data_IF_145716792025
#
_entry.id   IF_145716792025
#
_cell.length_a   1.000
_cell.length_b   1.000
_cell.length_c   1.000
_cell.angle_alpha   90.00
_cell.angle_beta   90.00
_cell.angle_gamma   90.00
#
_symmetry.space_group_name_H-M   'P 1'
#
loop_
_entity.id
_entity.type
_entity.pdbx_description
1 polymer ?
#
# COMPACT_ATOMS: atom_id res chain seq x y z
N UNK A 1 -18.75 12.45 -19.07
CA UNK A 1 -19.15 13.26 -17.84
C UNK A 1 -17.49 13.08 -17.46
N UNK A 2 -16.95 14.59 -16.35
CA UNK A 2 -15.37 14.68 -16.28
C UNK A 2 -15.36 14.39 -14.51
N UNK A 3 -14.71 13.45 -14.47
CA UNK A 3 -14.33 13.03 -13.13
C UNK A 3 -12.30 12.90 -13.04
N UNK A 4 -11.94 13.76 -12.00
CA UNK A 4 -10.95 14.14 -12.15
C UNK A 4 -10.23 12.69 -10.87
N UNK A 5 -8.96 12.63 -10.64
CA UNK A 5 -8.33 11.79 -9.97
C UNK A 5 -6.92 12.45 -9.41
N UNK A 6 -7.17 13.16 -8.53
CA UNK A 6 -5.65 13.77 -7.53
C UNK A 6 -5.22 12.85 -6.46
N UNK A 7 -3.81 12.95 -6.80
CA UNK A 7 -3.13 12.89 -5.61
C UNK A 7 -2.30 13.78 -4.79
N UNK A 8 -2.93 13.75 -3.46
CA UNK A 8 -2.15 14.69 -2.71
C UNK A 8 -1.64 14.28 -1.24
N UNK A 9 -1.07 15.17 -1.46
CA UNK A 9 0.32 15.24 -0.10
C UNK A 9 -0.64 15.78 1.27
N UNK A 10 -1.85 15.52 1.78
CA UNK A 10 -1.90 16.03 3.42
C UNK A 10 -2.54 14.68 4.23
N UNK A 11 -2.60 15.55 5.47
CA UNK A 11 -3.90 14.60 6.41
C UNK A 11 -5.61 14.37 6.03
N UNK A 12 -5.43 13.19 5.69
CA UNK A 12 -7.34 13.08 5.91
C UNK A 12 -7.97 14.01 6.08
N UNK A 13 -7.86 14.23 7.46
CA UNK A 13 -8.47 15.12 8.43
C UNK A 13 -9.08 16.34 7.51
N UNK A 14 -8.01 16.74 7.13
CA UNK A 14 -7.61 18.33 6.97
C UNK A 14 -7.77 18.57 5.24
N UNK A 15 -8.45 17.42 4.46
CA UNK A 15 -9.14 17.26 2.95
C UNK A 15 -10.26 18.03 3.00
N UNK A 16 -10.55 18.57 2.89
CA UNK A 16 -11.81 19.34 2.08
C UNK A 16 -12.78 18.73 1.28
N UNK A 17 -13.37 17.47 1.42
CA UNK A 17 -14.14 16.81 0.45
C UNK A 17 -15.92 16.59 1.03
N UNK A 18 -16.64 16.09 0.09
CA UNK A 18 -18.03 16.01 0.50
C UNK A 18 -17.51 14.89 1.58
N UNK A 19 -17.17 13.62 0.73
CA UNK A 19 -17.06 12.54 2.01
C UNK A 19 -15.65 11.97 1.68
N UNK A 20 -15.34 11.39 3.08
CA UNK A 20 -13.71 10.87 3.13
C UNK A 20 -14.53 8.65 3.14
N UNK A 21 -13.60 7.81 2.36
CA UNK A 21 -13.75 6.74 2.47
C UNK A 21 -12.77 6.45 3.71
N UNK A 22 -13.35 5.12 4.55
CA UNK A 22 -12.23 4.50 5.63
C UNK A 22 -12.23 2.78 5.25
N UNK A 23 -11.23 2.26 5.63
CA UNK A 23 -11.24 1.00 5.57
C UNK A 23 -11.82 0.68 6.68
N UNK A 24 -12.42 -0.29 7.27
CA UNK A 24 -12.31 -0.58 8.80
C UNK A 24 -12.10 -2.14 8.86
N UNK A 25 -10.66 -2.25 9.42
CA UNK A 25 -9.85 -4.27 9.29
C UNK A 25 -10.38 -4.79 10.90
N UNK A 26 -11.68 -4.23 11.15
CA UNK A 26 -12.56 -5.23 12.39
C UNK A 26 -11.54 -4.08 13.72
N UNK A 27 -11.29 -3.49 13.76
CA UNK A 27 -10.56 -2.53 14.66
C UNK A 27 -10.06 -1.48 14.06
N UNK A 28 -9.57 -0.22 14.89
CA UNK A 28 -9.06 1.11 14.19
C UNK A 28 -7.88 1.23 14.36
N UNK A 29 -7.17 1.77 13.28
CA UNK A 29 -5.50 1.83 12.93
C UNK A 29 -5.30 2.88 11.91
N UNK A 30 -4.73 3.60 12.33
CA UNK A 30 -4.24 5.06 11.84
C UNK A 30 -5.58 5.85 11.39
N UNK A 31 -5.21 5.69 10.01
CA UNK A 31 -6.22 7.10 9.99
C UNK A 31 -7.92 6.81 10.11
N UNK A 32 -8.35 5.45 10.11
CA UNK A 32 -9.76 5.42 10.51
C UNK A 32 -10.00 5.62 11.78
N UNK A 33 -8.81 5.28 12.90
CA UNK A 33 -9.06 5.54 14.34
C UNK A 33 -8.78 6.97 14.75
N UNK A 34 -8.01 8.17 14.18
CA UNK A 34 -7.85 9.69 14.45
C UNK A 34 -8.85 9.93 14.09
N UNK A 35 -10.09 9.61 12.90
CA UNK A 35 -11.34 9.93 12.20
C UNK A 35 -12.38 9.33 13.70
N UNK A 36 -12.20 8.62 13.94
CA UNK A 36 -13.14 8.02 15.09
C UNK A 36 -12.69 8.71 16.57
N UNK A 37 -11.98 8.61 17.01
CA UNK A 37 -11.11 9.50 17.77
C UNK A 37 -11.63 10.96 17.49
N UNK A 38 -11.96 11.64 16.42
CA UNK A 38 -12.22 13.15 16.87
C UNK A 38 -13.56 13.30 16.58
N UNK A 39 -13.99 12.32 15.85
CA UNK A 39 -15.86 11.92 15.64
C UNK A 39 -16.77 11.94 16.70
N UNK A 40 -15.85 11.31 17.71
CA UNK A 40 -15.97 10.75 19.19
C UNK A 40 -16.61 11.96 19.84
N UNK A 41 -17.89 11.76 20.33
CA UNK A 41 -18.31 12.78 21.39
C UNK A 41 -18.53 12.10 22.63
N UNK A 42 -18.82 12.84 23.70
CA UNK A 42 -18.95 11.96 25.21
C UNK A 42 -20.25 11.50 25.25
N UNK A 43 -20.14 9.83 25.06
CA UNK A 43 -20.87 8.91 25.08
C UNK A 43 -21.21 8.25 23.70
N UNK A 44 -20.46 8.45 23.18
CA UNK A 44 -20.11 7.41 21.75
C UNK A 44 -18.99 6.50 22.26
N UNK A 45 -18.89 5.55 21.81
CA UNK A 45 -17.79 5.22 22.03
C UNK A 45 -17.61 4.07 20.22
N UNK A 46 -16.24 3.88 20.14
CA UNK A 46 -15.62 3.12 18.89
C UNK A 46 -16.63 1.79 18.25
N UNK A 47 -17.34 1.14 19.02
CA UNK A 47 -18.66 0.04 18.50
C UNK A 47 -19.50 0.90 17.86
N UNK A 48 -20.26 2.11 17.85
CA UNK A 48 -20.76 2.62 17.26
C UNK A 48 -20.42 2.98 16.28
N UNK A 49 -19.56 2.60 15.81
CA UNK A 49 -18.53 3.25 14.99
C UNK A 49 -18.00 1.99 13.60
N UNK A 50 -17.93 0.86 14.42
CA UNK A 50 -17.32 -0.37 13.96
C UNK A 50 -18.71 -1.09 13.00
N UNK A 51 -18.43 -0.61 11.90
CA UNK A 51 -19.60 -1.78 10.31
C UNK A 51 -18.95 -3.02 10.71
N UNK A 52 -19.74 -3.89 10.09
CA UNK A 52 -19.87 -5.44 10.35
C UNK A 52 -18.67 -6.09 8.97
N UNK A 53 -18.56 -7.05 9.23
CA UNK A 53 -18.00 -7.22 7.58
C UNK A 53 -18.62 -7.01 6.41
N UNK A 54 -18.46 -6.35 5.48
CA UNK A 54 -19.17 -6.26 4.15
C UNK A 54 -20.22 -5.16 4.34
N UNK A 55 -20.72 -4.78 5.40
CA UNK A 55 -21.31 -3.64 5.67
C UNK A 55 -20.66 -1.86 6.05
N UNK A 56 -21.53 -1.07 5.86
CA UNK A 56 -21.07 0.03 6.09
C UNK A 56 -21.45 1.20 6.86
N UNK A 57 -21.05 2.04 7.20
CA UNK A 57 -21.65 3.22 8.13
C UNK A 57 -21.36 4.38 7.76
N UNK A 58 -22.12 5.24 7.38
CA UNK A 58 -22.59 6.99 6.74
C UNK A 58 -22.41 7.95 8.25
N UNK A 59 -21.53 8.91 8.53
CA UNK A 59 -21.66 9.70 9.58
C UNK A 59 -20.95 10.90 9.57
N UNK A 60 -21.99 11.91 9.59
CA UNK A 60 -21.51 13.38 9.57
C UNK A 60 -20.58 13.76 10.21
N UNK A 61 -19.71 14.59 10.22
CA UNK A 61 -18.18 15.55 10.98
C UNK A 61 -18.72 16.05 11.26
N UNK A 62 -19.88 16.88 11.46
CA UNK A 62 -20.18 18.48 12.08
C UNK A 62 -18.86 19.56 11.93
N UNK A 63 -18.32 18.92 10.73
CA UNK A 63 -17.36 20.18 10.65
C UNK A 63 -16.02 19.75 12.17
N UNK A 64 -15.68 18.86 12.35
CA UNK A 64 -14.93 18.34 13.29
C UNK A 64 -13.91 17.85 12.32
N UNK A 65 -14.00 17.66 11.04
CA UNK A 65 -12.74 17.18 10.47
C UNK A 65 -13.29 18.18 8.77
N UNK A 66 -12.08 18.23 7.76
CA UNK A 66 -12.56 19.42 6.72
C UNK A 66 -13.82 18.31 6.06
N UNK A 67 -13.76 17.13 5.80
CA UNK A 67 -14.96 16.48 4.69
C UNK A 67 -16.31 16.61 5.45
N UNK A 68 -17.28 16.71 4.80
CA UNK A 68 -18.90 16.77 5.54
C UNK A 68 -19.35 15.93 6.08
N UNK A 69 -18.93 14.38 5.20
CA UNK A 69 -18.94 12.84 6.20
C UNK A 69 -17.94 12.23 5.62
N UNK A 70 -17.87 10.61 6.55
CA UNK A 70 -16.97 9.98 6.70
C UNK A 70 -18.23 8.54 6.16
N UNK A 71 -17.50 7.82 5.55
CA UNK A 71 -17.93 6.01 5.09
C UNK A 71 -17.05 5.46 6.03
N UNK A 72 -17.33 4.35 6.93
CA UNK A 72 -16.65 3.09 7.55
C UNK A 72 -17.08 2.34 6.48
N UNK A 73 -16.05 1.48 6.02
CA UNK A 73 -16.57 0.08 5.38
C UNK A 73 -15.59 -1.11 6.03
N UNK A 74 -16.35 -1.77 6.99
CA UNK A 74 -16.17 -3.07 6.98
C UNK A 74 -15.44 -4.19 6.09
N UNK A 75 -14.41 -4.57 6.96
CA UNK A 75 -13.59 -5.42 6.03
C UNK A 75 -12.83 -6.66 6.34
N UNK A 76 -12.54 -7.58 6.02
CA UNK A 76 -11.92 -8.63 6.45
C UNK A 76 -10.33 -8.06 6.89
N UNK A 77 -10.13 -8.98 7.54
CA UNK A 77 -8.99 -8.93 8.79
C UNK A 77 -7.51 -8.61 7.78
N UNK A 78 -6.78 -7.51 8.18
CA UNK A 78 -5.37 -7.04 7.67
C UNK A 78 -4.82 -7.76 7.07
N UNK A 79 -4.81 -9.35 7.44
CA UNK A 79 -3.83 -10.06 6.77
C UNK A 79 -4.50 -10.70 5.68
N UNK A 80 -5.24 -11.14 5.58
CA UNK A 80 -6.19 -10.72 4.46
C UNK A 80 -6.44 -10.06 2.98
N UNK A 81 -6.28 -8.41 3.38
CA UNK A 81 -6.88 -7.50 2.91
C UNK A 81 -5.85 -6.63 2.29
N UNK A 82 -5.29 -7.74 1.46
CA UNK A 82 -4.29 -8.08 0.02
C UNK A 82 -4.40 -6.85 -1.47
N UNK A 83 -3.79 -7.29 -2.08
CA UNK A 83 -4.12 -6.51 -3.57
C UNK A 83 -5.27 -6.92 -4.57
N UNK A 84 -5.71 -7.32 -4.53
CA UNK A 84 -7.18 -7.69 -4.89
C UNK A 84 -8.01 -7.89 -3.75
N UNK A 85 -8.29 -7.42 -2.41
CA UNK A 85 -8.91 -6.95 -1.65
C UNK A 85 -9.20 -5.20 -1.62
N UNK A 86 -7.84 -5.03 -2.19
CA UNK A 86 -7.82 -3.34 -2.34
C UNK A 86 -8.57 -3.06 -3.54
N UNK A 87 -8.69 -3.65 -4.29
CA UNK A 87 -9.29 -3.23 -5.83
C UNK A 87 -10.87 -3.62 -5.73
N UNK A 88 -11.07 -4.82 -4.98
CA UNK A 88 -12.36 -5.11 -4.55
C UNK A 88 -13.02 -3.58 -3.50
N UNK A 89 -12.67 -2.92 -2.67
CA UNK A 89 -12.84 -2.32 -1.43
C UNK A 89 -12.82 -1.41 -2.08
N UNK A 90 -12.04 -0.61 -3.51
CA UNK A 90 -12.33 0.61 -3.94
C UNK A 90 -13.39 0.63 -5.06
N UNK A 91 -13.56 -0.64 -5.60
CA UNK A 91 -15.05 -0.72 -6.27
C UNK A 91 -16.19 -0.71 -5.53
N UNK A 92 -16.21 -0.89 -4.39
CA UNK A 92 -17.54 -1.63 -3.25
C UNK A 92 -17.63 0.21 -2.89
N UNK A 93 -16.51 0.73 -2.62
CA UNK A 93 -16.53 2.35 -1.79
C UNK A 93 -17.63 2.82 -3.36
N UNK A 94 -17.19 3.07 -4.15
CA UNK A 94 -17.45 3.88 -5.13
C UNK A 94 -18.89 3.62 -5.54
N UNK A 95 -19.35 2.56 -5.56
CA UNK A 95 -20.57 1.77 -5.87
C UNK A 95 -21.59 2.03 -4.40
N UNK A 96 -21.11 2.31 -3.00
CA UNK A 96 -21.68 2.84 -1.99
C UNK A 96 -21.83 4.32 -2.17
N UNK A 97 -21.06 5.11 -2.23
CA UNK A 97 -21.31 6.52 -3.05
C UNK A 97 -22.00 6.74 -3.72
N UNK A 98 -21.97 6.12 -5.18
CA UNK A 98 -23.04 6.40 -5.66
C UNK A 98 -24.30 6.02 -5.72
N UNK A 99 -24.66 4.86 -4.59
CA UNK A 99 -26.30 4.72 -4.37
C UNK A 99 -26.60 5.46 -3.29
N UNK A 100 -25.51 5.83 -1.99
CA UNK A 100 -26.50 7.03 -0.95
C UNK A 100 -26.20 8.12 -1.10
N UNK A 101 -25.53 8.53 -2.27
CA UNK A 101 -25.39 10.13 -2.08
C UNK A 101 -25.74 10.18 -3.13
N UNK A 102 -27.02 11.76 -3.10
CA UNK A 102 -27.67 12.18 -3.88
C UNK A 102 -26.76 13.36 -4.54
N UNK A 103 -26.19 13.94 -4.01
CA UNK A 103 -25.99 15.34 -4.35
C UNK A 103 -24.20 15.00 -3.92
N UNK A 104 -23.23 14.61 -4.61
CA UNK A 104 -21.56 14.06 -4.54
C UNK A 104 -20.73 14.83 -5.89
N UNK A 105 -20.11 15.37 -5.37
CA UNK A 105 -19.13 16.48 -5.86
C UNK A 105 -17.75 15.77 -5.79
N UNK A 106 -17.24 15.40 -4.45
CA UNK A 106 -15.81 15.28 -4.28
C UNK A 106 -15.98 14.00 -2.94
N UNK A 107 -14.73 13.19 -3.81
CA UNK A 107 -14.27 12.32 -2.78
C UNK A 107 -12.87 11.97 -2.24
N UNK A 108 -12.50 12.12 -0.71
CA UNK A 108 -11.22 11.32 -0.22
C UNK A 108 -11.24 9.93 0.17
N UNK A 109 -9.84 9.75 -0.64
CA UNK A 109 -9.45 8.46 0.54
C UNK A 109 -8.18 8.07 0.60
N UNK A 110 -7.49 7.12 1.65
CA UNK A 110 -6.21 7.16 1.72
C UNK A 110 -5.69 6.08 0.88
N UNK A 111 -4.45 5.92 0.69
CA UNK A 111 -3.64 4.77 0.05
C UNK A 111 -3.93 3.74 0.92
N UNK A 112 -4.24 2.43 0.14
CA UNK A 112 -4.43 1.44 1.23
C UNK A 112 -2.83 -0.15 1.22
N UNK A 113 -2.78 -1.19 2.04
CA UNK A 113 -2.01 -2.08 1.69
C UNK A 113 -0.33 -1.87 2.37
N UNK A 114 -0.02 -0.42 2.38
CA UNK A 114 1.00 0.00 2.71
C UNK A 114 1.63 -0.16 4.31
N UNK A 115 0.93 0.40 5.12
CA UNK A 115 0.58 -0.36 6.73
C UNK A 115 0.63 -1.49 7.34
N UNK A 116 0.55 -2.65 6.15
CA UNK A 116 0.56 -3.70 6.27
C UNK A 116 2.08 -4.24 5.09
N UNK A 117 2.87 -3.67 5.27
CA UNK A 117 3.78 -4.07 4.18
C UNK A 117 4.02 -4.63 2.60
N UNK A 118 2.88 -4.33 1.75
CA UNK A 118 2.69 -4.76 0.96
C UNK A 118 3.22 -3.73 -0.44
N UNK A 119 3.63 -4.14 -1.66
CA UNK A 119 4.40 -3.48 -2.90
C UNK A 119 3.63 -2.12 -2.82
N UNK A 120 3.92 -0.61 -2.58
CA UNK A 120 3.20 0.67 -2.77
C UNK A 120 2.58 0.83 -4.50
N UNK A 121 3.19 0.13 -5.12
CA UNK A 121 2.82 0.53 -6.53
C UNK A 121 1.77 -0.18 -6.96
N UNK A 122 1.80 -1.79 -6.55
CA UNK A 122 1.15 -2.36 -6.78
C UNK A 122 -0.64 -2.10 -5.88
N UNK A 123 -0.49 -1.45 -5.28
CA UNK A 123 -1.18 -1.38 -4.03
C UNK A 123 -2.02 -0.02 -4.26
N UNK A 124 -1.45 1.06 -5.33
CA UNK A 124 -1.94 2.34 -5.79
C UNK A 124 -2.61 1.64 -7.15
N UNK A 125 -2.20 0.58 -7.57
CA UNK A 125 -1.99 0.32 -9.11
C UNK A 125 -3.89 -0.43 -8.80
N UNK A 126 -3.36 -1.32 -7.81
CA UNK A 126 -4.94 -1.92 -7.46
C UNK A 126 -6.17 -0.96 -7.16
N UNK A 127 -5.84 0.25 -6.50
CA UNK A 127 -6.73 1.04 -6.02
C UNK A 127 -7.21 1.80 -7.12
N UNK A 128 -6.77 2.07 -8.33
CA UNK A 128 -7.24 2.73 -9.26
C UNK A 128 -8.02 1.59 -9.75
N UNK A 129 -7.23 0.57 -10.19
CA UNK A 129 -8.50 -0.65 -11.15
C UNK A 129 -9.35 -0.88 -10.43
N UNK A 130 -9.56 -0.71 -8.89
CA UNK A 130 -11.75 -0.78 -8.54
C UNK A 130 -11.95 0.32 -8.71
N UNK A 131 -11.43 1.63 -8.90
CA UNK A 131 -11.99 3.16 -9.85
C UNK A 131 -12.45 2.94 -10.96
N UNK A 132 -11.41 2.24 -11.21
CA UNK A 132 -11.79 2.16 -13.09
C UNK A 132 -12.99 0.67 -13.30
N UNK A 133 -12.75 -0.01 -12.52
CA UNK A 133 -14.19 -0.96 -12.52
C UNK A 133 -15.21 -0.89 -12.34
N UNK A 134 -15.02 0.18 -11.46
CA UNK A 134 -17.14 0.83 -11.28
C UNK A 134 -17.01 1.77 -12.09
N UNK A 135 -16.31 2.87 -12.58
CA UNK A 135 -16.40 3.48 -13.74
C UNK A 135 -17.20 2.52 -15.07
N UNK A 136 -16.72 1.68 -15.12
CA UNK A 136 -16.81 1.07 -16.84
C UNK A 136 -18.14 -0.07 -16.24
N UNK A 137 -18.58 0.06 -14.88
CA UNK A 137 -19.79 -0.90 -14.78
C UNK A 137 -20.64 0.59 -14.25
N UNK A 138 -20.29 1.65 -14.32
CA UNK A 138 -21.23 2.48 -14.04
C UNK A 138 -21.73 2.70 -12.66
N UNK A 139 -21.05 2.48 -11.69
CA UNK A 139 -21.31 2.75 -10.24
C UNK A 139 -21.26 3.52 -9.75
N UNK A 140 -20.80 4.54 -10.10
CA UNK A 140 -20.12 6.32 -9.89
C UNK A 140 -21.33 7.39 -10.15
N UNK A 141 -21.60 7.78 -9.02
CA UNK A 141 -22.58 8.75 -9.07
C UNK A 141 -22.03 9.82 -10.65
N UNK A 142 -22.85 10.43 -11.23
CA UNK A 142 -22.45 11.30 -12.43
C UNK A 142 -22.37 12.75 -12.41
N UNK A 143 -22.75 12.86 -10.57
CA UNK A 143 -22.27 14.32 -10.17
C UNK A 143 -20.85 14.16 -9.45
N UNK A 144 -20.26 13.39 -9.49
CA UNK A 144 -18.65 12.83 -9.00
C UNK A 144 -17.82 13.34 -9.52
N UNK A 145 -17.23 14.78 -9.44
CA UNK A 145 -16.23 15.48 -9.77
C UNK A 145 -14.85 15.23 -9.67
N UNK A 146 -14.34 14.79 -8.42
CA UNK A 146 -13.23 14.63 -8.32
C UNK A 146 -13.27 13.63 -7.15
N UNK A 147 -11.78 12.46 -7.32
CA UNK A 147 -11.46 11.83 -6.71
C UNK A 147 -10.09 12.37 -5.32
N UNK A 148 -9.82 12.45 -4.64
CA UNK A 148 -8.63 12.37 -3.73
C UNK A 148 -8.02 11.42 -3.40
N UNK A 149 -6.92 10.79 -3.65
CA UNK A 149 -6.18 10.29 -2.71
C UNK A 149 -4.55 10.70 -1.94
N UNK A 150 -4.77 10.11 -1.18
CA UNK A 150 -4.79 11.16 0.45
C UNK A 150 -3.41 10.65 0.93
N UNK A 151 -2.05 11.00 1.05
CA UNK A 151 -1.07 10.53 0.91
C UNK A 151 -0.51 11.72 2.46
N UNK A 152 0.24 11.05 3.43
CA UNK A 152 1.06 12.54 4.23
C UNK A 152 2.19 11.97 4.19
N UNK A 153 2.84 11.20 3.97
CA UNK A 153 3.84 10.87 3.42
C UNK A 153 4.68 11.76 1.82
N UNK A 154 5.00 13.05 2.27
CA UNK A 154 5.65 13.84 1.04
C UNK A 154 6.32 13.00 -0.12
N UNK A 155 7.45 12.57 0.11
CA UNK A 155 8.25 11.58 -0.82
C UNK A 155 7.50 10.65 -1.35
N UNK A 156 6.09 9.79 -0.62
CA UNK A 156 5.28 8.43 -1.40
C UNK A 156 4.37 9.24 -2.14
N UNK A 157 3.82 10.37 -1.92
CA UNK A 157 2.78 11.04 -2.17
C UNK A 157 3.52 11.63 -4.12
N UNK A 158 4.99 12.07 -3.94
CA UNK A 158 5.62 12.46 -5.21
C UNK A 158 5.36 11.26 -5.88
N UNK A 159 6.02 10.00 -5.36
CA UNK A 159 6.04 8.84 -6.71
C UNK A 159 5.11 8.30 -6.52
N UNK A 160 3.91 8.29 -5.64
CA UNK A 160 2.51 7.81 -6.30
C UNK A 160 1.66 8.71 -7.61
N UNK A 161 1.89 10.27 -7.74
CA UNK A 161 1.69 11.01 -8.69
C UNK A 161 2.81 10.58 -9.87
N UNK A 162 3.79 10.32 -10.20
CA UNK A 162 4.27 10.14 -11.21
C UNK A 162 3.66 9.05 -12.17
N UNK A 163 4.07 7.65 -10.53
CA UNK A 163 3.08 6.72 -11.60
C UNK A 163 1.73 6.18 -11.87
N UNK A 164 1.23 7.41 -11.27
CA UNK A 164 -0.41 7.96 -11.84
C UNK A 164 -0.09 8.60 -13.05
N UNK A 165 0.68 9.77 -12.98
CA UNK A 165 0.66 10.05 -14.66
C UNK A 165 1.64 9.59 -15.73
N UNK A 166 2.59 7.86 -15.73
CA UNK A 166 2.98 7.45 -16.28
C UNK A 166 1.68 6.28 -16.75
N UNK A 167 0.74 5.85 -15.55
CA UNK A 167 -0.20 4.68 -15.71
C UNK A 167 -1.60 5.40 -16.64
N UNK A 168 -1.73 6.80 -16.33
CA UNK A 168 -3.30 7.24 -16.41
C UNK A 168 -3.07 8.08 -17.58
N UNK A 169 -3.53 8.35 -18.51
CA UNK A 169 -3.49 9.14 -19.59
C UNK A 169 -3.75 10.72 -18.93
N UNK A 170 -3.66 11.80 -19.10
CA UNK A 170 -3.82 13.14 -18.71
C UNK A 170 -5.27 13.56 -19.23
N UNK A 171 -5.72 12.83 -20.67
CA UNK A 171 -7.35 12.91 -21.05
C UNK A 171 -7.85 11.94 -20.33
N UNK A 172 -7.81 11.43 -19.62
CA UNK A 172 -9.36 10.22 -19.08
C UNK A 172 -10.06 11.35 -18.72
N UNK A 173 -10.98 11.85 -19.72
CA UNK A 173 -12.24 12.06 -19.78
C UNK A 173 -12.79 11.10 -20.07
N UNK A 174 -13.80 10.40 -18.98
CA UNK A 174 -15.00 9.70 -19.30
C UNK A 174 -16.01 10.60 -19.77
N UNK A 175 -15.80 10.43 -21.53
CA UNK A 175 -17.07 11.16 -21.99
C UNK A 175 -18.13 9.76 -22.15
N UNK A 176 -19.25 9.94 -21.90
CA UNK A 176 -20.13 8.63 -21.91
C UNK A 176 -19.66 7.42 -21.09
N UNK A 177 -19.61 7.26 -19.98
CA UNK A 177 -19.16 5.76 -19.19
C UNK A 177 -18.06 4.99 -19.86
N UNK A 178 -17.45 5.23 -20.99
CA UNK A 178 -16.76 4.39 -21.34
C UNK A 178 -15.56 5.16 -21.67
N UNK A 179 -14.32 4.63 -21.31
CA UNK A 179 -12.95 4.55 -21.28
C UNK A 179 -13.04 4.17 -22.66
N UNK A 180 -12.63 5.25 -23.57
CA UNK A 180 -13.00 4.50 -24.97
C UNK A 180 -11.85 3.89 -25.11
N UNK A 181 -11.47 2.51 -25.63
CA UNK A 181 -10.52 2.11 -25.88
C UNK A 181 -9.88 2.65 -27.49
N UNK A 182 -9.00 3.70 -27.52
CA UNK A 182 -7.61 4.14 -27.88
C UNK A 182 -6.34 3.28 -28.07
N UNK A 183 -5.74 2.20 -28.65
CA UNK A 183 -4.96 1.59 -28.43
C UNK A 183 -3.43 2.08 -27.53
N UNK A 184 -3.18 3.19 -27.44
CA UNK A 184 -2.38 4.01 -26.68
C UNK A 184 -2.81 4.20 -25.26
N UNK A 185 -4.11 3.99 -24.90
CA UNK A 185 -5.28 4.31 -23.48
C UNK A 185 -5.15 3.14 -22.79
N UNK A 186 -5.44 1.80 -23.60
CA UNK A 186 -5.20 0.00 -23.50
C UNK A 186 -3.86 -0.08 -23.12
N UNK A 187 -2.75 0.55 -23.57
CA UNK A 187 -1.42 -0.15 -23.58
C UNK A 187 -0.86 0.64 -21.74
N UNK A 188 -1.56 2.25 -21.59
CA UNK A 188 -1.45 2.96 -20.05
C UNK A 188 -2.01 2.17 -19.38
N UNK A 189 -3.03 1.76 -19.03
CA UNK A 189 -3.88 1.10 -18.47
C UNK A 189 -3.57 -0.34 -17.90
N UNK A 190 -3.06 -0.71 -18.76
CA UNK A 190 -2.92 -2.18 -18.55
C UNK A 190 -2.27 -2.39 -17.19
N UNK A 191 -1.04 -1.59 -16.94
CA UNK A 191 -0.73 -2.30 -15.56
C UNK A 191 -1.65 -2.06 -14.47
N UNK A 192 -3.00 -1.17 -14.44
CA UNK A 192 -3.93 -0.86 -13.63
C UNK A 192 -5.23 -2.05 -13.76
N UNK A 193 -5.01 -2.84 -15.20
CA UNK A 193 -5.98 -3.68 -15.31
C UNK A 193 -5.51 -5.11 -14.72
N UNK A 194 -4.18 -5.25 -14.55
CA UNK A 194 -3.09 -6.40 -14.29
C UNK A 194 -2.88 -6.49 -12.43
N UNK A 195 -3.23 -5.13 -12.25
CA UNK A 195 -3.16 -5.34 -10.57
C UNK A 195 -4.45 -5.57 -9.90
N UNK A 196 -3.98 -6.19 -8.87
CA UNK A 196 -4.92 -6.84 -7.62
C UNK A 196 -4.88 -8.23 -8.00
N UNK A 197 -5.79 -8.94 -8.10
CA UNK A 197 -5.40 -10.54 -8.13
C UNK A 197 -4.53 -11.20 -8.85
N UNK A 198 -3.93 -10.63 -9.93
CA UNK A 198 -2.91 -11.36 -10.93
C UNK A 198 -1.33 -10.30 -10.04
N UNK A 199 -1.56 -9.41 -8.83
CA UNK A 199 -0.50 -9.21 -8.29
C UNK A 199 0.12 -10.18 -7.30
N UNK A 200 -0.68 -10.58 -6.60
CA UNK A 200 -0.49 -12.25 -6.14
C UNK A 200 0.24 -13.12 -6.60
N UNK A 201 -0.18 -13.28 -7.55
CA UNK A 201 0.75 -14.55 -8.43
C UNK A 201 1.75 -14.06 -8.72
N UNK A 202 2.40 -12.50 -8.72
CA UNK A 202 3.87 -12.17 -8.94
C UNK A 202 4.78 -12.50 -7.86
N UNK A 203 6.09 -13.21 -8.43
CA UNK A 203 6.59 -13.60 -7.91
C UNK A 203 7.26 -12.40 -6.64
N UNK A 204 7.57 -12.68 -5.29
CA UNK A 204 8.16 -11.29 -4.70
C UNK A 204 9.00 -11.34 -3.48
N UNK A 205 9.81 -10.97 -3.04
CA UNK A 205 11.15 -10.93 -2.65
C UNK A 205 10.29 -10.33 -0.86
N UNK A 206 10.56 -10.98 -0.06
CA UNK A 206 10.78 -10.43 1.45
C UNK A 206 11.69 -9.39 1.62
N UNK A 207 11.55 -8.18 2.41
CA UNK A 207 12.71 -7.68 2.93
C UNK A 207 12.43 -7.74 4.17
N UNK A 208 13.72 -7.86 5.07
CA UNK A 208 14.02 -8.21 7.02
C UNK A 208 15.28 -6.78 6.68
N UNK A 209 14.69 -5.83 7.24
CA UNK A 209 15.37 -4.99 7.59
C UNK A 209 14.67 -3.72 8.99
N UNK A 210 15.68 -3.40 9.60
CA UNK A 210 15.27 -2.25 11.19
C UNK A 210 14.52 -1.18 10.25
N UNK A 211 13.18 -1.18 10.66
CA UNK A 211 12.32 0.45 10.57
C UNK A 211 12.85 1.98 11.16
N UNK A 212 14.25 1.98 11.58
CA UNK A 212 14.62 3.25 11.71
C UNK A 212 14.79 4.14 10.62
N UNK A 213 14.00 5.47 10.72
CA UNK A 213 13.88 6.50 9.45
C UNK A 213 15.13 6.96 8.59
N UNK A 214 16.36 6.65 9.11
CA UNK A 214 17.79 6.45 8.21
C UNK A 214 17.96 5.41 7.44
N UNK A 215 16.74 4.23 7.68
CA UNK A 215 16.73 3.89 6.63
C UNK A 215 15.95 3.47 5.21
N UNK A 216 15.14 4.74 5.33
CA UNK A 216 13.88 5.04 4.42
C UNK A 216 14.90 4.66 2.99
N UNK A 217 15.98 5.55 2.88
CA UNK A 217 16.23 6.03 1.54
C UNK A 217 17.39 4.40 1.13
N UNK A 218 17.97 3.73 2.52
CA UNK A 218 18.44 1.97 2.05
C UNK A 218 17.14 1.28 1.16
N UNK A 219 15.86 0.88 1.74
CA UNK A 219 14.94 0.43 1.35
C UNK A 219 14.53 1.13 0.07
N UNK A 220 14.30 2.18 0.16
CA UNK A 220 13.11 2.74 -1.49
C UNK A 220 14.32 3.05 -2.58
N UNK A 221 15.56 3.12 -2.06
CA UNK A 221 16.61 3.28 -3.53
C UNK A 221 17.63 2.34 -3.60
N UNK A 222 17.88 1.58 -2.52
CA UNK A 222 19.14 0.51 -1.96
C UNK A 222 18.29 -0.60 -2.78
N UNK A 223 17.10 -0.88 -1.92
CA UNK A 223 16.80 -2.24 -2.40
C UNK A 223 15.43 -2.67 -3.56
N UNK A 224 14.42 -1.72 -2.87
CA UNK A 224 13.37 -2.09 -4.00
C UNK A 224 13.11 -1.30 -5.32
N UNK A 225 13.91 -0.58 -5.40
CA UNK A 225 14.53 -0.09 -6.92
C UNK A 225 14.93 -1.26 -7.64
N UNK A 226 16.17 -1.85 -6.96
CA UNK A 226 16.59 -2.86 -8.11
C UNK A 226 16.14 -4.62 -7.79
N UNK A 227 14.93 -4.43 -6.85
CA UNK A 227 13.98 -6.06 -6.92
C UNK A 227 12.93 -5.57 -7.92
N UNK A 228 12.48 -4.61 -7.95
CA UNK A 228 11.68 -3.63 -9.11
C UNK A 228 11.82 -3.74 -10.35
N UNK A 229 13.21 -3.34 -10.31
CA UNK A 229 14.08 -3.74 -11.62
C UNK A 229 13.71 -5.58 -12.53
N UNK A 230 14.28 -5.96 -11.60
CA UNK A 230 14.41 -7.20 -12.15
C UNK A 230 12.74 -8.27 -12.01
N UNK A 231 12.08 -7.26 -11.87
CA UNK A 231 10.56 -7.85 -12.05
C UNK A 231 9.79 -8.24 -10.86
N UNK A 232 10.41 -8.45 -9.56
CA UNK A 232 9.60 -8.60 -8.41
C UNK A 232 8.70 -7.64 -7.84
N UNK A 233 7.95 -8.13 -6.83
CA UNK A 233 7.52 -7.68 -5.89
C UNK A 233 8.19 -7.40 -4.96
N UNK A 234 8.32 -6.35 -4.06
CA UNK A 234 8.96 -6.13 -2.72
C UNK A 234 8.37 -5.65 -1.94
N UNK A 235 8.42 -6.48 -0.50
CA UNK A 235 7.56 -6.68 0.65
C UNK A 235 8.19 -6.86 1.49
N UNK A 236 8.06 -5.52 2.75
CA UNK A 236 8.37 -5.21 3.64
C UNK A 236 7.57 -5.04 4.66
N UNK A 237 6.88 -6.06 5.93
CA UNK A 237 6.38 -6.03 6.85
C UNK A 237 6.54 -4.84 7.89
N UNK A 238 6.07 -3.73 8.01
CA UNK A 238 5.56 -2.61 9.07
C UNK A 238 5.04 -3.52 10.85
N UNK A 239 6.17 -3.20 11.62
CA UNK A 239 6.36 -3.92 13.10
C UNK A 239 5.05 -3.33 13.63
N UNK A 240 4.50 -1.42 12.99
CA UNK A 240 3.42 -0.73 14.23
C UNK A 240 2.39 -1.62 13.90
N UNK A 241 1.77 -2.29 13.21
CA UNK A 241 0.43 -2.83 12.90
C UNK A 241 -0.02 -4.44 13.86
N UNK A 242 0.37 -4.08 15.34
CA UNK A 242 0.27 -4.86 16.34
C UNK A 242 -1.37 -5.73 16.50
N UNK A 243 -1.58 -6.73 15.55
CA UNK A 243 -2.22 -7.70 16.52
C UNK A 243 -1.09 -9.32 16.46
N UNK A 244 -1.80 -9.87 17.29
CA UNK A 244 -1.23 -11.50 17.65
C UNK A 244 -0.57 -12.02 16.55
N UNK A 245 -0.92 -11.68 15.36
CA UNK A 245 -0.90 -12.70 14.46
C UNK A 245 0.30 -11.92 13.57
N UNK A 246 1.21 -10.81 14.00
CA UNK A 246 2.03 -10.18 12.64
C UNK A 246 3.27 -11.71 12.83
N UNK A 247 3.41 -12.29 13.91
CA UNK A 247 4.98 -13.55 13.41
C UNK A 247 4.18 -14.68 12.89
N UNK A 248 3.01 -14.97 12.25
CA UNK A 248 2.45 -15.78 11.82
C UNK A 248 2.58 -15.50 10.04
N UNK A 249 2.11 -13.86 10.53
CA UNK A 249 2.37 -13.30 8.78
C UNK A 249 3.66 -13.51 7.87
N UNK A 250 4.84 -12.73 9.18
CA UNK A 250 6.40 -12.66 8.74
C UNK A 250 6.25 -14.44 8.06
N UNK A 251 6.75 -15.37 9.20
CA UNK A 251 6.95 -16.40 8.58
C UNK A 251 6.07 -16.98 7.39
N UNK A 252 4.88 -16.46 7.05
CA UNK A 252 4.29 -17.11 5.84
C UNK A 252 4.67 -16.55 4.86
N UNK A 253 4.72 -14.86 4.80
CA UNK A 253 5.38 -14.20 3.72
C UNK A 253 7.09 -14.62 3.77
N UNK A 254 8.02 -14.67 3.93
CA UNK A 254 9.42 -15.61 4.14
C UNK A 254 8.92 -16.88 3.26
N UNK A 255 8.19 -17.66 3.77
CA UNK A 255 7.97 -19.32 3.27
C UNK A 255 7.39 -19.06 1.86
N UNK A 256 6.78 -17.85 1.41
CA UNK A 256 6.14 -17.78 -0.36
C UNK A 256 7.32 -16.82 -0.96
N UNK A 257 8.08 -16.30 -0.36
CA UNK A 257 9.10 -15.69 -1.11
C UNK A 257 9.78 -15.86 -1.70
N UNK A 258 10.27 -15.84 -3.00
CA UNK A 258 11.57 -16.26 -3.79
C UNK A 258 12.72 -15.97 -3.22
N UNK A 259 13.21 -14.95 -2.29
CA UNK A 259 14.32 -14.74 -1.60
C UNK A 259 13.72 -13.86 -0.55
N UNK A 260 15.08 -13.77 0.45
CA UNK A 260 15.09 -13.16 1.69
C UNK A 260 15.83 -11.90 1.64
N UNK A 261 15.88 -11.11 1.33
CA UNK A 261 16.86 -9.44 1.49
C UNK A 261 16.96 -9.40 3.01
N UNK A 262 17.73 -9.26 3.83
CA UNK A 262 17.96 -9.19 5.05
C UNK A 262 19.28 -8.14 5.66
N UNK A 263 18.42 -6.94 6.06
CA UNK A 263 19.43 -5.52 6.34
C UNK A 263 19.78 -6.05 7.65
N UNK A 264 21.14 -6.68 8.03
CA UNK A 264 21.82 -6.80 9.48
C UNK A 264 22.39 -5.57 10.19
N UNK A 265 22.36 -4.61 9.63
CA UNK A 265 22.82 -3.56 10.35
C UNK A 265 22.24 -3.13 11.47
N UNK A 266 23.15 -2.43 12.40
CA UNK A 266 22.82 -2.08 13.74
C UNK A 266 22.42 -3.54 14.26
N UNK A 267 23.12 -4.46 14.21
CA UNK A 267 22.14 -6.17 14.68
C UNK A 267 20.54 -6.02 15.40
N UNK A 268 19.93 -5.66 14.89
CA UNK A 268 18.44 -5.78 14.98
C UNK A 268 18.13 -7.01 15.59
N UNK A 269 17.74 -7.13 16.34
CA UNK A 269 17.06 -9.04 16.77
C UNK A 269 16.05 -9.23 16.34
N UNK A 270 15.41 -8.49 15.71
CA UNK A 270 14.00 -8.83 15.09
C UNK A 270 14.62 -9.44 13.84
N UNK A 271 15.36 -8.59 13.03
CA UNK A 271 15.72 -9.29 11.57
C UNK A 271 16.93 -10.29 11.69
N UNK A 272 17.49 -10.57 12.50
CA UNK A 272 17.91 -12.17 12.80
C UNK A 272 17.15 -13.00 13.20
N UNK A 273 16.06 -13.03 14.08
CA UNK A 273 14.84 -13.80 14.15
C UNK A 273 14.40 -14.27 12.63
N UNK A 274 14.20 -13.38 11.61
CA UNK A 274 13.29 -13.72 10.24
C UNK A 274 14.45 -13.93 9.45
N UNK A 275 15.78 -13.87 9.69
CA UNK A 275 16.67 -14.88 8.92
C UNK A 275 16.94 -16.09 9.39
N UNK A 276 16.77 -16.31 11.00
CA UNK A 276 16.77 -17.83 11.32
C UNK A 276 15.70 -18.63 10.70
N UNK A 277 14.91 -17.83 10.69
CA UNK A 277 13.32 -18.58 10.41
C UNK A 277 13.83 -18.96 8.88
N UNK A 278 14.39 -17.92 7.81
CA UNK A 278 14.19 -17.93 6.55
C UNK A 278 15.55 -19.72 6.33
N UNK A 279 16.63 -19.44 7.05
CA UNK A 279 17.71 -20.68 7.00
C UNK A 279 16.45 -21.50 7.74
N UNK A 280 16.00 -21.65 8.45
CA UNK A 280 15.81 -22.73 9.22
C UNK A 280 14.56 -23.58 8.14
N UNK A 281 13.79 -22.75 7.12
CA UNK A 281 13.14 -23.37 6.26
C UNK A 281 13.78 -23.48 4.51
N UNK A 282 14.93 -23.54 5.06
CA UNK A 282 15.79 -23.15 3.23
C UNK A 282 15.63 -22.29 2.04
N UNK A 283 15.13 -21.15 2.96
CA UNK A 283 14.92 -19.59 1.77
C UNK A 283 16.37 -19.07 1.59
N UNK A 284 16.64 -19.14 0.19
CA UNK A 284 17.72 -18.35 0.00
C UNK A 284 17.66 -16.89 0.59
N UNK A 285 18.87 -16.53 1.39
CA UNK A 285 18.64 -15.08 1.73
C UNK A 285 20.40 -14.08 1.37
N UNK A 286 20.07 -12.97 0.91
CA UNK A 286 20.54 -12.24 0.81
C UNK A 286 21.05 -11.04 1.79
N UNK A 287 22.18 -11.62 2.58
CA UNK A 287 22.63 -10.55 3.45
C UNK A 287 23.35 -9.28 3.01
N UNK A 288 22.59 -8.05 3.82
CA UNK A 288 22.84 -6.51 3.70
C UNK A 288 23.72 -6.47 4.80
N UNK A 289 24.66 -5.12 5.01
CA UNK A 289 25.26 -4.89 6.13
C UNK A 289 25.85 -3.32 5.71
N UNK A 290 25.76 -2.25 6.67
CA UNK A 290 26.85 -0.89 6.47
C UNK A 290 27.90 -1.14 7.02
N UNK A 291 28.43 -1.47 7.45
CA UNK A 291 29.33 -2.02 8.70
C UNK A 291 29.64 -3.31 9.07
N UNK A 292 30.41 -4.51 8.69
CA UNK A 292 30.59 -5.51 9.03
C UNK A 292 30.59 -5.67 10.17
N UNK A 293 31.47 -4.95 11.38
CA UNK A 293 32.09 -4.50 12.72
C UNK A 293 30.48 -4.76 13.54
N UNK A 294 29.74 -4.59 13.25
CA UNK A 294 28.43 -4.80 13.77
C UNK A 294 27.66 -6.46 13.60
N UNK A 295 27.97 -7.08 13.04
CA UNK A 295 27.65 -8.19 12.75
C UNK A 295 28.06 -9.23 13.88
N UNK A 296 26.64 -10.16 14.28
CA UNK A 296 26.93 -10.80 15.46
C UNK A 296 27.78 -11.94 15.31
N UNK A 297 28.11 -12.94 16.34
CA UNK A 297 29.12 -13.87 15.52
C UNK A 297 28.60 -15.07 14.51
N UNK A 298 27.55 -15.59 14.77
CA UNK A 298 26.71 -16.67 13.97
C UNK A 298 26.73 -15.94 13.04
N UNK A 299 26.83 -14.76 12.18
CA UNK A 299 26.55 -14.20 11.00
C UNK A 299 28.38 -13.85 9.76
N UNK A 300 28.94 -13.82 11.07
CA UNK A 300 30.24 -13.10 10.42
C UNK A 300 31.39 -13.87 9.49
N UNK A 301 31.00 -14.72 9.35
CA UNK A 301 31.58 -15.60 8.27
C UNK A 301 30.56 -15.99 7.21
N UNK A 302 29.32 -15.17 7.34
CA UNK A 302 28.48 -15.62 6.12
C UNK A 302 28.89 -14.17 5.00
N UNK A 303 28.31 -14.94 4.22
CA UNK A 303 28.50 -13.64 2.51
C UNK A 303 27.48 -12.57 2.61
N UNK A 304 27.92 -11.60 2.79
CA UNK A 304 27.47 -10.51 2.78
C UNK A 304 27.76 -8.84 1.26
N UNK A 305 26.64 -8.34 1.07
CA UNK A 305 26.57 -7.31 0.67
C UNK A 305 27.24 -5.93 1.61
N UNK A 306 28.21 -5.36 1.46
CA UNK A 306 29.02 -4.47 2.61
C UNK A 306 28.76 -3.65 1.47
N UNK A 307 28.13 -2.31 2.12
CA UNK A 307 27.56 -1.08 1.35
C UNK A 307 27.86 0.13 1.65
N UNK A 308 28.71 0.09 3.01
CA UNK A 308 29.48 1.56 3.19
C UNK A 308 28.69 2.70 3.15
N UNK A 309 26.98 2.42 3.95
CA UNK A 309 26.36 4.08 3.52
C UNK A 309 26.05 4.23 2.58
N UNK A 310 26.38 3.38 1.47
CA UNK A 310 26.49 4.21 0.17
C UNK A 310 25.24 2.91 -0.91
N UNK A 311 23.83 3.92 -1.05
CA UNK A 311 23.34 3.63 -1.75
C UNK A 311 23.35 3.17 -3.23
N UNK A 312 24.12 3.80 -3.65
CA UNK A 312 24.90 3.27 -5.05
C UNK A 312 25.22 2.05 -5.14
N UNK A 313 26.03 1.86 -4.15
CA UNK A 313 27.24 0.26 -4.28
C UNK A 313 26.04 -0.83 -3.51
N UNK A 314 24.96 -0.47 -2.54
CA UNK A 314 23.98 -1.16 -2.48
C UNK A 314 23.29 -1.44 -3.47
N UNK A 315 22.95 -0.68 -4.08
CA UNK A 315 21.79 -1.22 -5.56
C UNK A 315 22.57 -1.76 -6.39
N UNK A 316 24.19 -1.76 -6.81
CA UNK A 316 24.64 -2.66 -8.03
C UNK A 316 25.06 -3.62 -7.87
N UNK A 317 25.68 -3.72 -6.52
CA UNK A 317 25.95 -4.99 -5.42
C UNK A 317 24.40 -6.20 -5.62
N UNK A 318 23.36 -5.11 -4.90
CA UNK A 318 22.18 -6.34 -5.21
C UNK A 318 22.03 -6.53 -6.67
N UNK A 319 21.69 -5.78 -7.02
CA UNK A 319 21.17 -6.28 -8.64
C UNK A 319 21.89 -7.25 -9.60
N UNK A 320 23.17 -7.21 -8.98
CA UNK A 320 24.01 -8.62 -9.35
C UNK A 320 23.52 -9.79 -8.80
N UNK A 321 23.74 -9.61 -7.12
CA UNK A 321 22.77 -10.99 -6.77
C UNK A 321 21.43 -11.32 -7.15
N UNK A 322 20.33 -10.23 -7.35
CA UNK A 322 19.27 -10.51 -7.74
C UNK A 322 18.98 -11.23 -9.44
N UNK A 323 19.92 -10.86 -10.06
CA UNK A 323 20.12 -11.37 -11.18
C UNK A 323 20.61 -13.10 -11.58
N UNK A 324 21.50 -13.38 -10.43
CA UNK A 324 22.18 -14.91 -10.61
C UNK A 324 20.33 -15.42 -9.98
N UNK A 325 19.66 -14.89 -9.82
CA UNK A 325 18.61 -15.88 -9.00
C UNK A 325 17.38 -16.09 -10.52
N UNK A 326 17.46 -15.31 -11.22
CA UNK A 326 16.73 -15.34 -12.34
C UNK A 326 17.18 -16.30 -13.08
N UNK A 327 18.51 -16.71 -13.47
CA UNK A 327 19.05 -17.79 -13.78
C UNK A 327 18.47 -18.98 -13.51
#
# INVERSE_FOLDING_TARGET
MSLEIEIKCADITEVSVDVIVLKYVQGFYGADKLVANMLSKKGKQFKDMAPSLGEYLILQTFGKIRAKSVVFIGVTKLVKFRYGRIREFSKEAMKIIGSKFSEINTVGMTIHGIGAGLDEEECFLSQLGGIFDALREGLISPNLKKIIIVEINEKRAERLEELFNENVPKDIFIKDNTILPDSIIDQKIQKIDEAGDLSEAKPHIFVAMPFAKKFDDVYEFGIKMPVKAAGFICERIDETYFSGSILKRIKSRIETSKVVIADLSGANSNVYFEVGYAWGKGHLTILLVDDPGCLAFDVKDQRCIVYNYSIKELKEKLEKEIQKILV
#
